data_IF_142351397231
#
_entry.id   IF_142351397231
#
_cell.length_a   1.000
_cell.length_b   1.000
_cell.length_c   1.000
_cell.angle_alpha   90.00
_cell.angle_beta   90.00
_cell.angle_gamma   90.00
#
_symmetry.space_group_name_H-M   'P 1'
#
loop_
_entity.id
_entity.type
_entity.pdbx_description
1 polymer ?
#
# COMPACT_ATOMS: atom_id res chain seq x y z
N UNK A 1 30.54 27.46 55.46
CA UNK A 1 28.98 27.02 55.39
C UNK A 1 28.06 27.55 54.15
N UNK A 2 26.84 26.54 53.52
CA UNK A 2 26.46 26.37 52.33
C UNK A 2 27.16 26.32 50.86
N UNK A 3 27.05 24.79 50.41
CA UNK A 3 26.43 24.52 49.88
C UNK A 3 25.28 24.35 49.13
N UNK A 4 25.38 23.96 47.95
CA UNK A 4 24.49 23.93 46.65
C UNK A 4 24.65 24.96 45.10
N UNK A 5 24.56 24.51 44.34
CA UNK A 5 24.26 23.43 43.41
C UNK A 5 25.00 23.39 42.49
N UNK A 6 25.00 21.70 41.96
CA UNK A 6 26.00 21.17 40.77
C UNK A 6 24.67 21.20 39.71
N UNK A 7 24.27 21.84 38.12
CA UNK A 7 23.39 21.20 37.74
C UNK A 7 23.99 22.26 36.35
N UNK A 8 24.57 21.54 35.47
CA UNK A 8 24.93 21.92 34.13
C UNK A 8 24.78 20.83 33.27
N UNK A 9 23.71 21.13 32.27
CA UNK A 9 23.78 20.47 30.87
C UNK A 9 23.94 19.45 30.74
N UNK A 10 23.43 17.98 30.91
CA UNK A 10 23.00 16.99 30.28
C UNK A 10 21.92 17.79 29.31
N UNK A 11 22.74 18.15 28.12
CA UNK A 11 21.60 18.39 26.47
C UNK A 11 22.14 16.87 26.20
N UNK A 12 20.75 16.43 26.39
CA UNK A 12 20.20 15.08 25.78
C UNK A 12 20.12 15.82 24.21
N UNK A 13 21.29 15.82 23.48
CA UNK A 13 21.13 15.04 22.03
C UNK A 13 20.08 14.05 21.97
N UNK A 14 18.95 14.35 21.50
CA UNK A 14 17.95 13.38 21.38
C UNK A 14 17.81 13.53 19.99
N UNK A 15 18.77 12.57 19.36
CA UNK A 15 19.05 11.89 18.11
C UNK A 15 17.63 11.53 17.76
N UNK A 16 16.69 12.42 17.42
CA UNK A 16 15.46 11.72 16.87
C UNK A 16 15.70 11.34 15.40
N UNK A 17 16.51 9.63 15.26
CA UNK A 17 16.21 9.09 14.69
C UNK A 17 14.66 9.03 14.33
N UNK A 18 15.03 9.90 13.15
CA UNK A 18 13.80 9.55 11.95
C UNK A 18 13.34 8.12 11.86
N UNK A 19 13.33 7.13 12.44
CA UNK A 19 13.93 5.93 11.79
C UNK A 19 12.53 5.44 10.43
N UNK A 20 13.22 6.33 9.36
CA UNK A 20 12.46 5.50 8.08
C UNK A 20 12.64 4.14 8.12
N UNK A 21 11.49 3.75 8.36
CA UNK A 21 11.18 2.43 8.72
C UNK A 21 11.73 1.62 7.29
N UNK A 22 13.07 0.79 7.28
CA UNK A 22 12.97 0.34 5.94
C UNK A 22 12.07 -0.44 5.72
N UNK A 23 11.72 -0.84 4.32
CA UNK A 23 11.24 -0.79 3.68
C UNK A 23 11.42 -2.31 3.50
N UNK A 24 11.22 -3.84 3.90
CA UNK A 24 11.32 -5.41 3.79
C UNK A 24 12.33 -5.31 2.56
N UNK A 25 13.37 -5.90 2.65
CA UNK A 25 14.11 -6.09 1.51
C UNK A 25 13.02 -7.39 0.99
N UNK A 26 12.54 -7.73 1.34
CA UNK A 26 11.81 -9.20 0.75
C UNK A 26 10.40 -8.62 -0.16
N UNK A 27 10.59 -6.83 0.57
CA UNK A 27 8.91 -6.94 -0.49
C UNK A 27 9.28 -6.68 -2.05
N UNK A 28 10.71 -5.96 -2.86
CA UNK A 28 10.98 -6.01 -3.70
C UNK A 28 10.67 -7.56 -4.40
N UNK A 29 11.14 -8.44 -3.83
CA UNK A 29 10.36 -9.50 -4.44
C UNK A 29 8.85 -9.64 -5.45
N UNK A 30 8.54 -9.09 -4.51
CA UNK A 30 6.81 -8.79 -5.00
C UNK A 30 6.59 -7.99 -6.29
N UNK A 31 7.34 -6.83 -6.77
CA UNK A 31 7.90 -6.59 -7.66
C UNK A 31 7.49 -7.15 -9.04
N UNK A 32 6.60 -6.90 -10.18
CA UNK A 32 5.85 -7.68 -10.86
C UNK A 32 4.77 -7.21 -11.17
N UNK A 33 4.51 -8.22 -12.70
CA UNK A 33 3.18 -8.23 -12.79
C UNK A 33 2.28 -9.42 -12.21
N UNK A 34 1.14 -9.59 -12.02
CA UNK A 34 0.39 -10.48 -11.29
C UNK A 34 -1.42 -10.29 -12.07
N UNK A 35 -1.22 -11.58 -11.90
CA UNK A 35 -2.69 -12.14 -13.21
C UNK A 35 -3.30 -12.61 -12.41
N UNK A 36 -5.19 -12.39 -11.95
CA UNK A 36 -5.72 -13.43 -11.76
C UNK A 36 -6.81 -12.96 -12.69
N UNK A 37 -7.95 -13.89 -12.36
CA UNK A 37 -9.57 -13.35 -13.09
C UNK A 37 -10.79 -13.77 -12.09
N UNK A 38 -11.47 -12.39 -12.13
CA UNK A 38 -12.90 -12.48 -11.30
C UNK A 38 -13.49 -12.05 -12.05
N UNK A 39 -14.82 -13.64 -12.06
CA UNK A 39 -16.31 -13.67 -12.50
C UNK A 39 -15.71 -14.12 -13.96
N UNK A 40 -15.20 -14.83 -14.80
CA UNK A 40 -14.31 -14.59 -16.36
C UNK A 40 -13.67 -13.51 -16.73
N UNK A 41 -13.09 -12.50 -15.88
CA UNK A 41 -13.04 -10.78 -16.34
C UNK A 41 -11.64 -11.27 -15.46
N UNK A 42 -10.59 -11.07 -16.76
CA UNK A 42 -9.35 -10.22 -16.58
C UNK A 42 -8.90 -9.40 -15.49
N UNK A 43 -7.86 -9.27 -14.13
CA UNK A 43 -7.48 -8.21 -13.53
C UNK A 43 -6.15 -8.60 -13.11
N UNK A 44 -5.32 -7.26 -13.17
CA UNK A 44 -3.96 -7.02 -13.50
C UNK A 44 -3.50 -6.81 -12.33
N UNK A 45 -3.04 -6.92 -11.49
CA UNK A 45 -1.71 -6.21 -9.95
C UNK A 45 -0.80 -6.32 -10.72
N UNK A 46 -0.32 -4.84 -10.67
CA UNK A 46 1.17 -4.43 -11.08
C UNK A 46 2.08 -3.76 -9.81
N UNK A 47 2.90 -4.23 -9.49
CA UNK A 47 4.29 -3.91 -8.74
C UNK A 47 5.16 -3.19 -8.95
N UNK A 48 5.70 -1.87 -8.60
CA UNK A 48 6.47 -1.22 -9.18
C UNK A 48 7.45 -0.51 -8.37
N UNK A 49 8.44 -0.68 -8.11
CA UNK A 49 9.45 0.27 -7.43
C UNK A 49 9.32 1.61 -8.49
N UNK A 50 9.16 2.85 -7.80
CA UNK A 50 9.65 3.73 -7.76
C UNK A 50 9.77 5.35 -7.02
N UNK A 51 11.64 5.57 -7.68
CA UNK A 51 11.86 6.58 -6.49
C UNK A 51 12.08 6.30 -5.11
N UNK A 52 12.36 4.98 -4.96
CA UNK A 52 12.31 4.30 -3.01
C UNK A 52 11.30 4.09 -2.77
N UNK A 53 10.37 4.44 -3.26
CA UNK A 53 8.86 3.59 -2.80
C UNK A 53 7.93 2.59 -3.83
N UNK A 54 6.79 2.14 -3.40
CA UNK A 54 6.43 1.09 -4.15
C UNK A 54 4.98 1.93 -4.86
N UNK A 55 4.46 1.30 -6.52
CA UNK A 55 3.15 2.10 -6.91
C UNK A 55 2.24 0.38 -6.94
N UNK A 56 1.58 0.54 -6.46
CA UNK A 56 0.19 -0.39 -7.49
C UNK A 56 -0.37 -0.04 -8.04
N UNK A 57 -0.70 -1.16 -9.32
CA UNK A 57 -1.53 -0.28 -10.51
C UNK A 57 -2.77 -1.93 -10.52
N UNK A 58 -3.83 -1.65 -10.10
CA UNK A 58 -4.96 -2.48 -10.36
C UNK A 58 -5.47 -2.00 -11.61
N UNK A 59 -5.62 -3.23 -12.91
CA UNK A 59 -5.94 -2.61 -14.08
C UNK A 59 -7.10 -3.94 -14.81
N UNK A 60 -8.13 -3.80 -15.27
CA UNK A 60 -8.93 -4.14 -15.32
C UNK A 60 -9.09 -4.48 -16.79
N UNK A 61 -10.34 -5.80 -17.17
CA UNK A 61 -10.25 -5.83 -18.89
C UNK A 61 -10.27 -4.47 -19.59
N UNK A 62 -11.35 -3.41 -19.61
CA UNK A 62 -11.13 -2.23 -20.02
C UNK A 62 -10.15 -0.95 -20.13
N UNK A 63 -8.97 -1.72 -19.40
CA UNK A 63 -8.04 -0.91 -19.28
C UNK A 63 -8.04 0.38 -18.06
N UNK A 64 -8.83 0.56 -17.49
CA UNK A 64 -9.15 1.19 -16.22
C UNK A 64 -8.17 0.88 -15.34
N UNK A 65 -7.57 1.60 -14.36
CA UNK A 65 -6.49 1.66 -14.00
C UNK A 65 -6.65 2.22 -12.33
N UNK A 66 -6.59 1.56 -11.27
CA UNK A 66 -6.83 2.28 -9.94
C UNK A 66 -5.33 1.84 -9.58
N UNK A 67 -4.37 3.30 -9.40
CA UNK A 67 -3.17 3.25 -8.94
C UNK A 67 -2.78 4.21 -7.42
N UNK A 68 -1.90 3.50 -6.97
CA UNK A 68 -1.95 3.53 -5.57
C UNK A 68 -0.46 4.57 -5.51
N UNK A 69 -0.38 5.35 -5.12
CA UNK A 69 0.55 6.70 -5.34
C UNK A 69 1.19 6.91 -4.31
N UNK A 70 1.14 7.00 -2.62
CA UNK A 70 1.87 6.83 -1.59
C UNK A 70 0.99 5.89 -0.86
N UNK A 71 1.79 5.28 0.23
CA UNK A 71 1.96 4.28 1.20
C UNK A 71 2.56 3.99 1.46
N UNK A 72 2.49 3.45 3.40
CA UNK A 72 2.93 3.51 3.96
C UNK A 72 3.21 1.54 4.43
N UNK A 73 4.04 0.77 3.91
CA UNK A 73 4.46 -0.57 4.02
C UNK A 73 4.99 -0.93 5.21
N UNK A 74 4.50 -2.46 6.13
CA UNK A 74 4.98 -2.94 7.15
C UNK A 74 4.72 -4.54 7.02
N UNK A 75 5.56 -5.22 7.75
CA UNK A 75 5.60 -6.47 7.73
C UNK A 75 5.07 -7.16 8.85
N UNK A 76 3.71 -7.48 9.10
CA UNK A 76 3.35 -7.94 10.33
C UNK A 76 3.79 -9.54 10.61
N UNK A 77 3.95 -10.35 9.48
CA UNK A 77 4.38 -11.44 10.11
C UNK A 77 5.44 -11.66 8.75
N UNK A 78 6.36 -13.02 8.78
CA UNK A 78 7.00 -13.37 7.34
C UNK A 78 6.10 -13.81 6.28
N UNK A 79 6.84 -13.08 4.91
CA UNK A 79 5.73 -13.02 3.58
C UNK A 79 4.39 -12.80 4.00
N UNK A 80 3.75 -11.78 4.76
CA UNK A 80 2.90 -10.84 4.77
C UNK A 80 3.55 -9.21 4.99
N UNK A 81 2.51 -9.03 3.80
CA UNK A 81 2.64 -7.22 3.68
C UNK A 81 1.37 -6.19 3.81
N UNK A 82 1.67 -5.53 4.86
CA UNK A 82 0.34 -4.33 5.37
C UNK A 82 1.14 -2.86 4.72
N UNK A 83 -0.08 -2.61 3.25
CA UNK A 83 -0.01 -1.77 2.93
C UNK A 83 -1.04 -0.50 3.50
N UNK A 84 -0.42 0.43 4.20
CA UNK A 84 -1.52 1.71 4.19
C UNK A 84 -1.47 2.52 2.99
N UNK A 85 -2.77 2.27 2.28
CA UNK A 85 -3.05 3.47 1.71
C UNK A 85 -3.14 5.12 2.21
N UNK A 86 -2.48 6.13 1.65
CA UNK A 86 -2.32 7.05 1.85
C UNK A 86 -2.98 8.13 0.58
N UNK A 87 -2.79 7.65 -0.50
CA UNK A 87 -3.66 8.24 -1.50
C UNK A 87 -3.73 7.53 -2.74
N UNK A 88 -4.40 7.18 -3.41
CA UNK A 88 -4.37 6.24 -4.15
C UNK A 88 -5.86 6.88 -5.40
N UNK A 89 -5.91 6.75 -5.96
CA UNK A 89 -6.83 7.31 -7.35
C UNK A 89 -7.22 6.66 -8.81
N UNK A 90 -8.20 6.45 -9.54
CA UNK A 90 -8.26 6.02 -11.07
C UNK A 90 -7.73 6.76 -11.92
N UNK A 91 -7.12 6.55 -13.01
CA UNK A 91 -6.52 7.40 -13.78
C UNK A 91 -7.47 8.24 -14.77
N UNK A 92 -8.42 8.05 -14.54
CA UNK A 92 -9.93 8.08 -15.37
C UNK A 92 -10.47 9.11 -14.81
N UNK A 93 -10.57 9.10 -13.09
CA UNK A 93 -11.19 10.14 -12.25
C UNK A 93 -10.37 10.80 -11.73
N UNK A 94 -9.79 11.83 -12.25
CA UNK A 94 -8.26 12.55 -11.79
C UNK A 94 -8.98 13.22 -10.07
N UNK A 95 -10.33 13.70 -10.32
CA UNK A 95 -11.08 14.68 -8.91
C UNK A 95 -10.94 13.76 -7.97
N UNK A 96 -10.86 11.71 -7.87
CA UNK A 96 -11.50 11.33 -6.45
C UNK A 96 -10.10 10.77 -6.54
N UNK A 97 -10.13 10.96 -4.89
CA UNK A 97 -8.36 10.64 -4.19
C UNK A 97 -9.92 9.36 -3.57
N UNK A 98 -9.05 8.18 -3.09
CA UNK A 98 -8.75 7.45 -2.06
C UNK A 98 -8.12 7.03 -1.33
N UNK A 99 -8.73 7.36 0.36
CA UNK A 99 -7.37 7.32 1.46
C UNK A 99 -7.32 6.58 2.50
N UNK A 100 -6.89 6.01 3.15
CA UNK A 100 -6.56 5.32 4.23
C UNK A 100 -7.60 4.13 4.09
N UNK A 101 -7.53 3.51 2.94
CA UNK A 101 -7.79 1.68 2.17
C UNK A 101 -6.34 1.30 2.86
N UNK A 102 -6.66 0.06 3.24
CA UNK A 102 -5.66 -1.14 4.04
C UNK A 102 -5.95 -2.25 2.91
N UNK A 103 -4.39 -2.32 1.88
CA UNK A 103 -4.15 -3.29 1.68
C UNK A 103 -3.36 -4.63 2.06
N UNK A 104 -3.28 -6.03 2.16
CA UNK A 104 -3.11 -6.98 2.52
C UNK A 104 -2.26 -7.95 1.23
N UNK A 105 -0.98 -8.30 1.45
CA UNK A 105 -0.24 -8.76 0.43
C UNK A 105 0.65 -9.97 1.62
N UNK A 106 0.08 -11.33 1.20
CA UNK A 106 0.69 -12.38 1.22
C UNK A 106 1.35 -13.25 0.28
N UNK A 107 2.52 -13.11 0.59
CA UNK A 107 3.66 -14.58 -0.53
C UNK A 107 3.41 -16.34 0.27
N UNK A 108 2.12 -16.79 -1.46
CA UNK A 108 2.03 -18.09 -1.31
C UNK A 108 2.84 -19.11 -1.42
N UNK A 109 3.36 -18.67 -2.81
CA UNK A 109 4.54 -19.10 -3.31
C UNK A 109 5.38 -18.53 -4.25
N UNK A 110 6.39 -18.50 -4.78
CA UNK A 110 7.23 -18.15 -5.44
C UNK A 110 6.33 -16.87 -6.68
N UNK A 111 5.54 -17.92 -7.05
CA UNK A 111 5.02 -17.68 -8.69
C UNK A 111 3.29 -16.97 -7.76
N UNK A 112 2.99 -16.75 -6.69
CA UNK A 112 1.34 -16.63 -5.88
C UNK A 112 1.30 -16.02 -4.82
N UNK A 113 0.80 -14.85 -5.06
CA UNK A 113 0.59 -14.06 -3.98
C UNK A 113 -1.12 -14.42 -3.69
N UNK A 114 -1.34 -13.96 -2.51
CA UNK A 114 -2.90 -13.44 -1.93
C UNK A 114 -2.86 -11.83 -1.98
N UNK A 115 -3.79 -10.75 -2.33
CA UNK A 115 -4.32 -9.75 -2.62
C UNK A 115 -5.57 -9.58 -1.62
N UNK A 116 -5.54 -8.79 -0.67
CA UNK A 116 -6.64 -8.34 -0.22
C UNK A 116 -6.58 -6.58 -0.07
N UNK A 117 -8.18 -6.60 -0.24
CA UNK A 117 -8.25 -4.71 0.03
C UNK A 117 -9.60 -4.43 0.70
N UNK A 118 -8.97 -3.23 1.52
CA UNK A 118 -10.73 -2.83 2.48
C UNK A 118 -10.60 -1.23 1.92
N UNK A 119 -11.91 -0.65 1.74
CA UNK A 119 -11.64 1.00 2.38
C UNK A 119 -13.03 1.40 3.54
N UNK A 120 -12.38 1.93 4.34
CA UNK A 120 -13.46 2.29 5.14
C UNK A 120 -14.20 3.54 4.82
N UNK A 121 -13.47 4.65 3.71
CA UNK A 121 -14.59 5.72 3.40
C UNK A 121 -13.73 5.79 1.95
N UNK A 122 -14.78 6.03 0.89
CA UNK A 122 -14.32 6.28 -0.66
C UNK A 122 -14.56 8.19 -0.63
N UNK A 123 -14.27 8.96 -0.67
CA UNK A 123 -14.92 10.52 -0.72
C UNK A 123 -14.90 10.66 -2.44
N UNK A 124 -15.84 9.62 -3.10
CA UNK A 124 -15.90 9.47 -4.43
C UNK A 124 -17.50 9.49 -4.55
N UNK A 125 -18.36 10.16 -4.59
CA UNK A 125 -19.71 10.26 -4.71
C UNK A 125 -19.72 10.00 -6.38
N UNK A 126 -20.17 8.72 -6.40
CA UNK A 126 -20.36 7.77 -7.72
C UNK A 126 -22.26 8.51 -7.83
N UNK A 127 -21.72 9.34 -9.26
CA UNK A 127 -23.02 9.38 -10.53
C UNK A 127 -23.40 7.64 -10.93
N UNK A 128 -24.42 7.31 -10.47
CA UNK A 128 -24.74 5.97 -11.23
C UNK A 128 -24.09 5.10 -11.97
N UNK A 129 -23.13 5.67 -13.05
CA UNK A 129 -23.60 4.54 -14.46
C UNK A 129 -22.24 4.63 -14.76
N UNK A 130 -20.81 4.83 -14.25
CA UNK A 130 -19.44 4.05 -14.83
C UNK A 130 -18.44 4.60 -13.80
N UNK A 131 -17.83 3.50 -13.38
CA UNK A 131 -15.81 3.83 -12.48
C UNK A 131 -16.45 2.37 -11.79
N UNK A 132 -14.74 1.65 -11.49
CA UNK A 132 -14.40 0.84 -11.41
C UNK A 132 -15.14 0.95 -9.73
N UNK A 133 -16.13 0.42 -8.73
CA UNK A 133 -16.31 -0.15 -7.78
C UNK A 133 -15.10 -1.23 -7.18
N UNK A 134 -14.34 -0.43 -6.52
CA UNK A 134 -13.60 -1.58 -5.60
C UNK A 134 -14.06 -1.69 -4.38
N UNK A 135 -15.23 -2.60 -4.48
CA UNK A 135 -15.23 -3.31 -3.52
C UNK A 135 -14.04 -4.21 -2.65
N UNK A 136 -14.98 -4.04 -1.36
CA UNK A 136 -13.51 -4.84 -0.18
C UNK A 136 -12.89 -6.28 -0.48
N UNK A 137 -12.37 -6.50 -1.34
CA UNK A 137 -11.83 -8.01 -1.84
C UNK A 137 -10.83 -8.76 -0.84
N UNK A 138 -11.41 -10.20 -0.14
CA UNK A 138 -10.78 -10.77 0.41
C UNK A 138 -9.97 -11.62 -0.06
N UNK A 139 -8.18 -12.36 0.07
CA UNK A 139 -7.69 -13.25 -0.55
C UNK A 139 -7.64 -13.33 -1.85
N UNK A 140 -8.09 -12.61 -2.37
CA UNK A 140 -8.08 -12.90 -4.16
C UNK A 140 -6.62 -13.20 -4.44
N UNK A 141 -6.45 -14.30 -5.01
CA UNK A 141 -4.98 -14.68 -5.49
C UNK A 141 -4.61 -14.67 -7.03
N UNK A 142 -3.45 -14.04 -7.00
CA UNK A 142 -2.38 -13.67 -8.47
C UNK A 142 -1.74 -14.44 -8.50
N UNK A 143 -1.30 -14.49 -10.05
CA UNK A 143 0.16 -15.68 -10.28
C UNK A 143 0.70 -14.61 -11.02
N UNK A 144 1.97 -14.62 -11.34
CA UNK A 144 3.00 -13.79 -11.81
C UNK A 144 3.14 -14.49 -13.33
#
# INVERSE_FOLDING_TARGET
>A
MKKILVLLGLIFCVLGNAQQKETPKDFIALTGTWKTEVDGSPLTLQIKEVAKAFQFSLINVNKEEFIIQESEISSPAPSEYAVQVKKAHFVQYKDCSIKNAKIRLKKLEDNKISFSYSSDETDCSFGSDTGMDISDIEDLIFTK
#
